data_IF_185475634749
#
_entry.id   IF_185475634749
#
_cell.length_a   1.000
_cell.length_b   1.000
_cell.length_c   1.000
_cell.angle_alpha   90.00
_cell.angle_beta   90.00
_cell.angle_gamma   90.00
#
_symmetry.space_group_name_H-M   'P 1'
#
loop_
_entity.id
_entity.type
_entity.pdbx_description
1 polymer ?
#
# COMPACT_ATOMS: atom_id res chain seq x y z
N UNK A 1 17.47 -9.33 -30.63
CA UNK A 1 16.29 -8.11 -29.87
C UNK A 1 17.56 -8.44 -28.60
N UNK A 2 17.82 -6.82 -28.41
CA UNK A 2 18.10 -6.35 -27.61
C UNK A 2 17.18 -6.69 -25.92
N UNK A 3 17.84 -7.26 -25.42
CA UNK A 3 17.04 -7.34 -23.79
C UNK A 3 17.50 -6.32 -23.17
N UNK A 4 16.22 -5.14 -23.77
CA UNK A 4 16.31 -3.77 -22.29
C UNK A 4 16.67 -4.42 -20.99
N UNK A 5 17.20 -3.32 -20.75
CA UNK A 5 17.46 -2.98 -19.35
C UNK A 5 16.35 -3.16 -18.51
N UNK A 6 16.78 -4.77 -17.82
CA UNK A 6 15.29 -4.96 -16.98
C UNK A 6 14.55 -4.38 -15.57
N UNK A 7 15.74 -3.73 -14.84
CA UNK A 7 15.19 -2.52 -14.61
C UNK A 7 14.67 -1.31 -14.85
N UNK A 8 14.80 -1.07 -16.49
CA UNK A 8 13.70 0.02 -16.73
C UNK A 8 12.37 -0.30 -16.73
N UNK A 9 12.18 -1.46 -17.24
CA UNK A 9 10.88 -2.20 -16.98
C UNK A 9 10.16 -1.95 -15.72
N UNK A 10 10.67 -2.16 -14.18
CA UNK A 10 10.27 -2.06 -13.14
C UNK A 10 10.05 -0.73 -13.12
N UNK A 11 11.11 0.05 -13.23
CA UNK A 11 10.94 1.78 -12.65
C UNK A 11 9.47 2.47 -13.51
N UNK A 12 9.68 2.05 -15.16
CA UNK A 12 8.29 2.48 -15.36
C UNK A 12 6.90 2.27 -14.76
N UNK A 13 7.12 0.64 -14.89
CA UNK A 13 5.84 0.10 -13.74
C UNK A 13 5.59 1.03 -12.87
N UNK A 14 6.53 0.88 -11.79
CA UNK A 14 5.98 1.96 -10.51
C UNK A 14 6.31 3.09 -10.79
N UNK A 15 6.60 4.53 -11.55
CA UNK A 15 6.03 4.92 -12.08
C UNK A 15 4.60 5.36 -11.73
N UNK A 16 4.70 5.09 -13.33
CA UNK A 16 2.93 4.26 -13.87
C UNK A 16 1.61 4.40 -12.49
N UNK A 17 2.11 3.09 -12.02
CA UNK A 17 1.21 3.04 -10.28
C UNK A 17 1.47 4.81 -9.63
N UNK A 18 2.79 5.14 -9.48
CA UNK A 18 2.69 6.49 -8.50
C UNK A 18 1.82 7.51 -9.25
N UNK A 19 2.13 7.69 -10.27
CA UNK A 19 1.32 8.33 -11.07
C UNK A 19 -0.53 8.29 -10.91
N UNK A 20 -0.77 7.44 -11.03
CA UNK A 20 -2.75 6.50 -10.88
C UNK A 20 -2.72 7.01 -9.49
N UNK A 21 -1.85 6.68 -8.37
CA UNK A 21 -2.13 6.79 -6.71
C UNK A 21 -2.29 8.16 -6.58
N UNK A 22 -1.47 9.03 -7.34
CA UNK A 22 -1.86 10.38 -6.95
C UNK A 22 -0.61 10.93 -6.16
N UNK A 23 0.47 10.28 -6.58
CA UNK A 23 1.83 10.67 -6.17
C UNK A 23 2.20 11.57 -5.00
N UNK A 24 3.34 11.60 -3.96
CA UNK A 24 3.21 12.41 -2.86
C UNK A 24 2.17 13.43 -2.07
N UNK A 25 1.72 13.77 -3.31
CA UNK A 25 0.33 14.31 -2.64
C UNK A 25 -0.61 14.08 -2.50
N UNK A 26 -1.06 12.84 -2.71
CA UNK A 26 -2.15 12.07 -2.37
C UNK A 26 -1.70 11.06 -1.10
N UNK A 27 -0.44 10.99 -0.96
CA UNK A 27 -0.13 10.57 0.51
C UNK A 27 0.00 11.29 2.21
N UNK A 28 0.49 12.79 1.51
CA UNK A 28 0.28 13.72 2.39
C UNK A 28 -0.91 14.02 2.90
N UNK A 29 -1.89 14.19 1.74
CA UNK A 29 -3.25 14.42 2.18
C UNK A 29 -4.46 13.41 2.88
N UNK A 30 -3.73 11.72 2.46
CA UNK A 30 -4.45 10.79 3.20
C UNK A 30 -5.48 10.74 4.34
N UNK A 31 -6.30 10.31 4.96
CA UNK A 31 -6.91 10.08 5.84
C UNK A 31 -6.17 9.31 6.83
N UNK A 32 -5.87 8.32 5.98
CA UNK A 32 -4.98 7.65 6.77
C UNK A 32 -3.55 7.55 7.20
N UNK A 33 -3.05 8.40 6.57
CA UNK A 33 -1.80 8.48 6.54
C UNK A 33 -1.86 9.43 8.04
N UNK A 34 -2.61 10.61 8.25
CA UNK A 34 -2.82 11.18 9.03
C UNK A 34 -3.11 10.56 10.67
N UNK A 35 -3.94 9.66 10.27
CA UNK A 35 -4.59 9.11 11.12
C UNK A 35 -3.47 8.17 11.82
N UNK A 36 -2.22 7.25 11.08
CA UNK A 36 -1.30 6.54 11.08
C UNK A 36 -0.17 7.29 12.03
N UNK A 37 -0.32 8.87 11.28
CA UNK A 37 0.58 9.94 12.33
C UNK A 37 -0.26 9.80 13.65
N UNK A 38 -1.38 10.41 13.57
CA UNK A 38 -1.99 10.08 15.31
C UNK A 38 -1.73 9.18 16.12
N UNK A 39 -1.89 7.90 15.76
CA UNK A 39 -1.76 6.89 16.54
C UNK A 39 -0.08 6.60 16.55
N UNK A 40 0.50 6.88 15.61
CA UNK A 40 2.31 6.38 16.02
C UNK A 40 2.72 7.86 16.98
N UNK A 41 1.96 8.97 17.36
CA UNK A 41 2.22 10.22 18.35
C UNK A 41 2.10 9.30 19.45
N UNK A 42 0.48 8.94 19.34
CA UNK A 42 -0.02 8.66 20.79
C UNK A 42 0.57 7.16 21.55
N UNK A 43 1.24 6.25 20.23
CA UNK A 43 1.75 5.40 21.34
C UNK A 43 3.41 5.79 20.99
N UNK A 44 3.56 6.84 20.96
CA UNK A 44 5.17 7.40 21.26
C UNK A 44 6.36 6.66 22.41
N UNK A 45 5.58 6.30 23.30
CA UNK A 45 6.40 5.56 24.02
C UNK A 45 7.21 3.98 24.14
N UNK A 46 5.77 3.86 22.78
CA UNK A 46 5.86 2.02 22.94
C UNK A 46 7.35 2.14 21.98
N UNK A 47 7.57 2.74 20.41
CA UNK A 47 8.39 2.31 19.97
C UNK A 47 9.76 2.99 19.98
N UNK A 48 9.70 4.44 21.01
CA UNK A 48 10.96 4.59 21.63
C UNK A 48 11.53 3.97 23.23
N UNK A 49 10.86 2.85 23.56
CA UNK A 49 11.49 1.81 25.07
C UNK A 49 11.16 0.97 24.56
N UNK A 50 10.74 0.35 23.22
CA UNK A 50 10.75 -1.37 23.09
C UNK A 50 11.09 -1.50 21.83
N UNK A 51 11.15 -2.65 21.39
CA UNK A 51 11.54 -3.52 20.32
C UNK A 51 10.24 -3.38 19.36
N UNK A 52 9.81 -2.54 19.04
CA UNK A 52 8.77 -2.04 17.90
C UNK A 52 8.96 -3.37 16.55
N UNK A 53 9.76 -3.44 16.48
CA UNK A 53 10.31 -4.16 14.86
C UNK A 53 9.35 -5.88 14.59
N UNK A 54 9.23 -6.46 15.79
CA UNK A 54 8.85 -7.66 16.17
C UNK A 54 7.22 -7.63 16.12
N UNK A 55 6.72 -6.52 16.13
CA UNK A 55 5.01 -6.86 15.65
C UNK A 55 4.55 -6.16 14.03
N UNK A 56 5.60 -5.55 13.15
CA UNK A 56 5.66 -5.53 12.50
C UNK A 56 5.98 -7.22 11.17
N UNK A 57 7.23 -7.71 12.03
CA UNK A 57 7.39 -8.95 11.36
C UNK A 57 6.33 -10.01 11.76
N UNK A 58 5.59 -10.07 12.85
CA UNK A 58 4.53 -11.19 13.16
C UNK A 58 3.48 -10.84 12.22
N UNK A 59 3.34 -9.75 12.26
CA UNK A 59 1.95 -9.22 11.75
C UNK A 59 1.48 -8.80 10.36
N UNK A 60 2.31 -8.37 9.37
CA UNK A 60 2.75 -7.90 8.27
C UNK A 60 2.35 -9.07 7.36
N UNK A 61 3.33 -10.35 7.39
CA UNK A 61 3.10 -11.78 6.27
C UNK A 61 1.92 -11.79 6.21
N UNK A 62 1.21 -11.67 7.54
CA UNK A 62 -0.38 -12.89 7.50
C UNK A 62 -1.08 -11.46 6.50
N UNK A 63 -1.07 -10.61 6.67
CA UNK A 63 -2.02 -9.06 5.86
C UNK A 63 -1.33 -9.80 4.29
N UNK A 64 -0.31 -9.41 4.53
CA UNK A 64 0.17 -9.76 2.62
C UNK A 64 0.06 -11.33 2.16
N UNK A 65 -0.84 -12.01 3.09
CA UNK A 65 -0.96 -13.79 2.51
C UNK A 65 -2.69 -13.66 2.34
N UNK A 66 -3.13 -12.39 3.21
CA UNK A 66 -4.46 -12.08 3.53
C UNK A 66 -4.82 -11.74 2.12
N UNK A 67 -4.67 -10.22 1.94
CA UNK A 67 -4.17 -9.52 0.18
C UNK A 67 -4.28 -9.88 -1.04
N UNK A 68 -3.00 -10.73 -1.13
CA UNK A 68 -2.77 -11.69 -2.21
C UNK A 68 -4.39 -12.65 -2.44
N UNK A 69 -4.23 -12.80 -1.35
CA UNK A 69 -5.76 -13.78 -1.66
C UNK A 69 -6.88 -13.09 -2.40
N UNK A 70 -7.37 -11.61 -1.86
CA UNK A 70 -8.31 -10.79 -2.16
C UNK A 70 -8.42 -10.14 -3.26
N UNK A 71 -6.47 -9.92 -3.79
CA UNK A 71 -6.48 -9.60 -5.40
C UNK A 71 -6.96 -10.69 -6.33
N UNK A 72 -6.70 -11.81 -5.79
CA UNK A 72 -6.83 -12.88 -6.44
C UNK A 72 -8.14 -12.91 -7.13
N UNK A 73 -8.78 -12.84 -5.74
CA UNK A 73 -10.32 -13.01 -5.88
C UNK A 73 -11.05 -11.96 -6.54
N UNK A 74 -10.40 -10.80 -6.42
CA UNK A 74 -11.01 -10.06 -7.47
C UNK A 74 -10.37 -10.11 -9.14
N UNK A 75 -9.21 -10.36 -9.40
CA UNK A 75 -9.09 -10.63 -11.08
C UNK A 75 -9.88 -11.94 -11.35
N UNK A 76 -10.11 -12.69 -10.51
CA UNK A 76 -11.05 -13.83 -10.65
C UNK A 76 -12.37 -13.26 -10.68
N UNK A 77 -13.25 -12.37 -10.26
CA UNK A 77 -14.46 -11.72 -9.70
C UNK A 77 -14.65 -10.95 -11.35
N UNK A 78 -15.34 -10.92 -12.38
CA UNK A 78 -16.09 -10.55 -13.56
C UNK A 78 -15.68 -11.18 -15.06
N UNK A 79 -16.90 -11.74 -15.71
CA UNK A 79 -16.43 -11.88 -16.84
C UNK A 79 -16.44 -10.74 -17.91
N UNK A 80 -15.54 -10.98 -19.11
CA UNK A 80 -14.70 -10.00 -19.94
C UNK A 80 -15.56 -8.27 -20.48
N UNK A 81 -16.88 -8.86 -19.88
CA UNK A 81 -18.16 -7.92 -20.49
C UNK A 81 -17.67 -6.68 -19.50
N UNK A 82 -18.14 -7.45 -17.91
CA UNK A 82 -18.20 -6.85 -16.91
C UNK A 82 -16.24 -5.80 -16.48
N UNK A 83 -15.22 -6.68 -16.76
CA UNK A 83 -13.64 -6.08 -16.94
C UNK A 83 -13.85 -4.90 -18.07
N UNK A 84 -14.45 -4.92 -19.09
CA UNK A 84 -14.53 -4.28 -20.22
C UNK A 84 -14.97 -3.06 -19.35
N UNK A 85 -16.35 -2.94 -18.69
CA UNK A 85 -17.31 -1.99 -18.73
C UNK A 85 -16.48 -0.61 -17.69
N UNK A 86 -16.12 -1.52 -16.19
CA UNK A 86 -14.92 -1.28 -15.79
C UNK A 86 -13.56 -0.66 -15.89
N UNK A 87 -12.79 -0.91 -17.16
CA UNK A 87 -11.94 -0.23 -18.42
C UNK A 87 -12.15 0.60 -18.59
N UNK A 88 -11.22 1.10 -19.09
CA UNK A 88 -11.33 2.11 -19.84
C UNK A 88 -11.49 3.48 -19.75
N UNK A 89 -10.95 4.76 -19.87
CA UNK A 89 -10.44 6.07 -19.86
C UNK A 89 -11.89 6.77 -19.93
N UNK A 90 -12.65 7.32 -19.33
CA UNK A 90 -13.76 8.59 -19.95
C UNK A 90 -13.33 9.35 -21.32
N UNK A 91 -13.87 9.02 -22.57
CA UNK A 91 -13.59 9.66 -23.51
C UNK A 91 -13.71 11.02 -23.38
N UNK A 92 -14.24 11.83 -22.65
CA UNK A 92 -14.56 13.28 -22.01
C UNK A 92 -13.39 13.72 -21.60
N UNK A 93 -12.09 12.95 -21.34
CA UNK A 93 -11.00 13.67 -21.24
C UNK A 93 -11.03 14.29 -19.99
N UNK A 94 -11.49 14.22 -19.10
CA UNK A 94 -11.15 14.37 -17.40
C UNK A 94 -9.74 14.16 -16.92
N UNK A 95 -9.18 13.36 -17.44
CA UNK A 95 -8.44 12.41 -16.50
C UNK A 95 -8.31 11.19 -15.43
N UNK A 96 -10.22 11.42 -15.35
CA UNK A 96 -9.92 10.46 -14.15
C UNK A 96 -9.83 8.81 -14.64
N UNK A 97 -8.87 8.38 -13.85
CA UNK A 97 -8.87 7.02 -13.82
C UNK A 97 -9.47 5.73 -13.78
N UNK A 98 -9.88 4.98 -14.71
CA UNK A 98 -10.87 3.78 -14.39
C UNK A 98 -10.84 3.14 -13.35
N UNK A 99 -12.27 2.67 -12.60
CA UNK A 99 -12.54 1.76 -11.47
C UNK A 99 -11.21 0.71 -11.73
N UNK A 100 -11.19 -0.01 -12.06
CA UNK A 100 -10.33 -0.78 -12.58
C UNK A 100 -8.51 -0.74 -11.94
N UNK A 101 -8.46 0.27 -12.56
CA UNK A 101 -6.62 1.04 -12.66
C UNK A 101 -6.71 1.52 -10.87
N UNK A 102 -7.86 2.12 -10.50
CA UNK A 102 -7.79 3.01 -9.07
C UNK A 102 -8.12 1.40 -7.97
N UNK A 103 -9.01 0.43 -8.12
CA UNK A 103 -8.88 -0.42 -7.19
C UNK A 103 -6.95 -1.85 -7.27
N UNK A 104 -6.96 -1.65 -8.54
CA UNK A 104 -5.51 -2.50 -9.18
C UNK A 104 -4.46 -1.80 -8.33
N UNK A 105 -4.17 -0.30 -8.00
CA UNK A 105 -3.27 0.96 -7.61
C UNK A 105 -3.60 0.98 -6.46
N UNK A 106 -4.73 0.74 -5.46
CA UNK A 106 -5.06 0.90 -4.42
C UNK A 106 -4.59 -0.47 -3.58
N UNK A 107 -4.98 -1.70 -4.58
CA UNK A 107 -4.48 -2.41 -3.67
C UNK A 107 -2.60 -2.91 -3.52
N UNK A 108 -2.11 -2.43 -5.03
CA UNK A 108 -0.60 -2.49 -5.12
C UNK A 108 0.14 -1.14 -3.89
N UNK A 109 -0.70 -0.31 -4.01
CA UNK A 109 0.00 0.82 -3.05
C UNK A 109 0.17 -0.20 -1.81
N UNK A 110 -0.82 -0.50 -1.19
CA UNK A 110 -1.25 -0.99 0.12
C UNK A 110 -0.61 -2.38 0.29
N UNK A 111 0.05 -3.43 -0.72
CA UNK A 111 1.23 -4.22 -0.44
C UNK A 111 2.48 -3.62 -0.46
N UNK A 112 2.59 -2.66 -1.25
CA UNK A 112 3.80 -1.93 -0.91
C UNK A 112 4.51 -1.53 0.21
N UNK A 113 3.24 -0.88 0.73
CA UNK A 113 3.77 0.01 1.79
C UNK A 113 3.87 -1.38 3.57
N UNK A 114 3.14 -2.08 3.13
CA UNK A 114 3.12 -3.35 3.93
C UNK A 114 4.83 -4.01 3.84
N UNK A 115 5.23 -4.49 3.05
CA UNK A 115 6.68 -5.01 2.48
C UNK A 115 7.77 -3.58 2.56
N UNK A 116 7.27 -2.92 2.56
CA UNK A 116 8.33 -1.02 2.80
C UNK A 116 8.41 -1.45 4.47
N UNK A 117 7.70 -1.37 5.08
CA UNK A 117 7.78 -1.21 6.64
C UNK A 117 7.75 -2.74 7.10
N UNK A 118 7.93 -3.77 6.38
CA UNK A 118 8.52 -4.98 6.94
C UNK A 118 9.95 -5.19 6.88
N UNK A 119 10.33 -4.45 5.73
CA UNK A 119 11.66 -4.79 5.31
C UNK A 119 12.26 -3.58 6.30
N UNK A 120 12.20 -2.37 6.50
CA UNK A 120 12.20 -1.56 7.54
C UNK A 120 12.53 -2.44 8.63
N UNK A 121 11.34 -3.21 9.55
CA UNK A 121 11.60 -3.59 10.82
C UNK A 121 12.54 -4.64 10.87
N UNK A 122 12.72 -5.77 9.92
CA UNK A 122 13.61 -6.39 9.52
C UNK A 122 15.35 -5.64 9.24
N UNK A 123 15.33 -4.80 8.98
CA UNK A 123 16.87 -3.87 8.71
C UNK A 123 16.71 -3.34 10.15
N UNK A 124 15.72 -2.92 11.03
CA UNK A 124 16.16 -2.10 12.33
C UNK A 124 16.49 -3.38 12.87
N UNK A 125 15.95 -4.45 13.39
CA UNK A 125 16.06 -5.54 13.95
C UNK A 125 17.83 -5.92 13.91
N UNK A 126 17.58 -6.33 12.67
CA UNK A 126 19.44 -7.04 12.66
C UNK A 126 20.38 -5.72 12.09
N UNK A 127 20.02 -4.37 12.81
CA UNK A 127 20.78 -3.27 13.22
C UNK A 127 20.62 -3.08 14.50
N UNK A 128 20.10 -4.06 15.41
CA UNK A 128 20.04 -3.75 17.17
C UNK A 128 21.18 -4.51 17.30
N UNK A 129 22.38 -3.73 17.70
CA UNK A 129 23.59 -4.28 18.38
C UNK A 129 24.12 -3.86 18.98
N UNK A 130 25.33 -4.05 20.22
CA UNK A 130 26.16 -3.40 21.34
C UNK A 130 26.95 -2.97 20.22
N UNK A 131 27.04 -1.43 20.02
CA UNK A 131 28.08 -1.12 19.30
C UNK A 131 29.60 -1.23 19.32
N UNK A 132 30.43 -2.25 18.42
CA UNK A 132 31.46 -2.24 19.49
C UNK A 132 32.22 -1.32 19.27
N UNK A 133 33.61 -1.31 20.21
CA UNK A 133 34.25 -0.19 21.21
C UNK A 133 35.03 0.64 19.57
N UNK A 134 35.47 0.17 18.12
CA UNK A 134 35.50 0.99 17.05
C UNK A 134 34.75 1.96 16.42
N UNK A 135 33.35 1.63 16.47
CA UNK A 135 32.37 2.47 16.39
C UNK A 135 31.95 3.89 17.44
N UNK A 136 32.52 3.74 18.41
CA UNK A 136 32.91 4.65 19.57
C UNK A 136 32.97 6.45 19.04
N UNK A 137 33.35 6.56 18.03
CA UNK A 137 33.48 7.68 17.47
C UNK A 137 32.12 8.01 16.44
N UNK A 138 31.30 7.61 16.08
CA UNK A 138 29.89 7.70 15.51
C UNK A 138 29.31 7.47 16.37
N UNK A 139 29.15 6.69 17.46
CA UNK A 139 27.65 6.57 18.47
C UNK A 139 27.04 7.77 19.01
N UNK A 140 27.24 8.90 19.45
CA UNK A 140 26.65 10.01 19.12
C UNK A 140 25.52 10.62 18.09
N UNK A 141 26.05 9.84 16.47
CA UNK A 141 25.15 10.15 15.83
C UNK A 141 24.14 8.84 15.79
N UNK A 142 24.28 7.71 15.86
CA UNK A 142 23.41 6.80 15.83
C UNK A 142 22.63 7.00 16.98
N UNK A 143 22.89 7.52 18.10
CA UNK A 143 21.90 7.90 19.43
C UNK A 143 20.53 8.83 18.80
N UNK A 144 21.38 9.79 18.32
CA UNK A 144 20.16 10.87 17.61
C UNK A 144 19.38 10.08 16.45
N UNK A 145 19.74 9.58 15.72
CA UNK A 145 19.00 9.23 14.33
C UNK A 145 18.49 7.73 14.60
N UNK A 146 18.73 6.81 16.38
CA UNK A 146 17.66 6.00 16.16
C UNK A 146 16.28 6.32 16.29
N UNK A 147 15.88 7.63 17.25
CA UNK A 147 14.38 7.66 17.88
C UNK A 147 13.87 7.82 16.36
N UNK A 148 14.36 8.36 14.95
CA UNK A 148 13.44 9.09 14.20
C UNK A 148 13.78 8.14 13.53
N UNK A 149 14.55 6.98 13.05
CA UNK A 149 14.30 5.40 12.18
C UNK A 149 13.23 4.71 12.95
N UNK A 150 13.06 4.21 14.10
CA UNK A 150 12.32 4.41 14.85
C UNK A 150 10.55 4.60 15.07
N UNK A 151 10.65 5.89 14.97
CA UNK A 151 9.66 6.35 14.53
C UNK A 151 9.19 6.26 13.08
N UNK A 152 9.47 6.69 12.32
CA UNK A 152 9.24 6.45 10.76
C UNK A 152 8.87 5.23 10.53
N UNK A 153 9.63 4.28 10.81
CA UNK A 153 9.39 3.06 10.60
C UNK A 153 8.09 2.21 11.00
N UNK A 154 8.02 2.73 12.17
CA UNK A 154 6.45 2.54 13.12
C UNK A 154 5.66 3.31 12.87
N UNK A 155 5.92 4.45 12.08
CA UNK A 155 4.40 5.17 11.27
C UNK A 155 4.13 3.96 9.82
N UNK A 156 5.27 3.80 9.11
CA UNK A 156 4.96 3.05 8.28
C UNK A 156 4.19 2.13 8.39
N UNK A 157 4.58 1.17 9.50
CA UNK A 157 3.54 -0.04 9.91
C UNK A 157 2.10 0.40 9.72
N UNK A 158 1.82 1.14 11.00
CA UNK A 158 0.48 1.78 10.94
C UNK A 158 -0.17 2.26 10.09
N UNK A 159 0.78 2.94 9.37
CA UNK A 159 0.02 3.46 8.16
C UNK A 159 -0.56 2.11 7.09
N UNK A 160 0.85 1.15 6.60
CA UNK A 160 0.44 0.10 6.09
C UNK A 160 -0.97 -0.73 6.72
N UNK A 161 -1.02 -0.71 7.88
CA UNK A 161 -2.40 -1.53 8.62
C UNK A 161 -3.67 -0.22 8.14
N UNK A 162 -3.74 0.95 8.32
CA UNK A 162 -4.38 1.92 7.97
C UNK A 162 -4.64 2.02 6.11
N UNK A 163 -3.42 1.42 5.53
CA UNK A 163 -4.21 1.17 3.87
C UNK A 163 -5.05 -0.39 3.47
N UNK A 164 -4.72 -1.00 4.72
CA UNK A 164 -5.14 -2.23 4.53
C UNK A 164 -6.68 -1.74 4.37
N UNK A 165 -7.17 -1.08 5.47
CA UNK A 165 -9.09 -0.60 5.38
C UNK A 165 -9.12 0.17 3.94
N UNK A 166 -8.42 1.04 3.73
CA UNK A 166 -8.54 1.76 2.78
C UNK A 166 -8.69 0.58 1.21
N UNK A 167 -7.83 -0.33 1.28
CA UNK A 167 -8.11 -1.28 0.43
C UNK A 167 -9.35 -2.20 0.56
N UNK A 168 -9.74 -2.75 1.02
CA UNK A 168 -10.91 -3.39 2.03
C UNK A 168 -12.39 -2.82 1.08
N UNK A 169 -12.25 -0.99 1.54
CA UNK A 169 -13.18 -0.02 1.20
C UNK A 169 -13.64 -0.05 -0.65
N UNK A 170 -12.01 0.24 -0.95
CA UNK A 170 -12.33 0.13 -2.42
C UNK A 170 -13.05 -1.25 -2.94
N UNK A 171 -12.20 -2.54 -2.75
CA UNK A 171 -13.05 -3.92 -3.17
C UNK A 171 -14.58 -3.95 -2.87
N UNK A 172 -15.03 -2.94 -1.80
CA UNK A 172 -16.48 -3.17 -1.18
C UNK A 172 -16.92 -2.37 -2.10
N UNK A 173 -16.58 -0.93 -2.78
CA UNK A 173 -16.80 -0.02 -2.97
C UNK A 173 -17.24 -0.42 -4.47
N UNK A 174 -16.38 -1.49 -4.89
CA UNK A 174 -16.64 -2.22 -6.75
C UNK A 174 -17.71 -3.30 -6.49
N UNK A 175 -18.47 -3.68 -5.43
CA UNK A 175 -19.41 -4.73 -5.36
C UNK A 175 -20.63 -4.09 -5.86
N UNK A 176 -20.57 -2.76 -4.85
CA UNK A 176 -21.96 -2.13 -5.65
C UNK A 176 -21.93 -1.52 -7.18
N UNK A 177 -20.90 -1.03 -7.74
CA UNK A 177 -20.75 -1.04 -9.49
C UNK A 177 -21.11 -2.25 -9.95
N UNK A 178 -20.67 -3.49 -9.24
CA UNK A 178 -20.82 -4.68 -9.95
C UNK A 178 -22.14 -4.63 -9.81
N UNK A 179 -22.83 -4.95 -8.49
CA UNK A 179 -24.66 -4.99 -8.73
C UNK A 179 -25.06 -4.32 -9.58
N UNK A 180 -25.30 -2.78 -9.38
CA UNK A 180 -25.33 -1.87 -10.82
C UNK A 180 -25.42 -2.26 -12.24
N UNK A 181 -24.59 -2.83 -12.41
CA UNK A 181 -24.07 -3.23 -13.49
C UNK A 181 -24.99 -4.59 -14.16
N UNK A 182 -25.35 -5.74 -12.97
CA UNK A 182 -26.14 -6.64 -13.18
C UNK A 182 -27.11 -6.29 -13.29
N UNK A 183 -27.65 -5.46 -12.15
CA UNK A 183 -29.20 -4.62 -12.38
C UNK A 183 -29.42 -3.76 -13.46
N UNK A 184 -28.88 -3.24 -14.56
CA UNK A 184 -28.86 -2.92 -15.25
C UNK A 184 -29.13 -3.33 -16.84
N UNK A 185 -27.97 -4.64 -17.09
CA UNK A 185 -28.26 -5.86 -17.87
C UNK A 185 -29.52 -6.30 -18.13
N UNK A 186 -30.09 -6.79 -16.44
CA UNK A 186 -31.27 -7.59 -16.60
C UNK A 186 -32.65 -6.37 -16.75
N UNK A 187 -32.24 -5.19 -16.70
CA UNK A 187 -33.73 -4.65 -17.37
C UNK A 187 -33.48 -4.35 -18.89
N UNK A 188 -32.25 -4.16 -19.47
CA UNK A 188 -31.90 -3.76 -20.82
C UNK A 188 -32.49 -5.34 -21.50
N UNK A 189 -32.29 -6.40 -20.92
CA UNK A 189 -32.82 -7.58 -21.53
C UNK A 189 -34.15 -7.98 -21.58
N UNK A 190 -35.49 -7.06 -20.69
CA UNK A 190 -36.55 -7.21 -20.86
C UNK A 190 -37.06 -6.27 -21.79
N UNK A 191 -36.31 -5.38 -21.76
CA UNK A 191 -36.74 -4.00 -22.75
C UNK A 191 -36.99 -4.49 -24.12
N UNK A 192 -35.93 -5.80 -24.41
CA UNK A 192 -35.50 -6.36 -25.95
C UNK A 192 -36.77 -7.46 -26.07
#
# INVERSE_FOLDING_TARGET
MAAGNPYAGVISILNRYWTIYGGIRALITSPYAHFALLLSILTGDFWLHHEWWDQPIIVLPNLLGFTLGGFAVFVSFGDEKFKALIAGNDPNGNGRNSPYLNISVTLLHFVLFQLIALVWAVVTNALHFDAPAWLDCCSHVFLRLEPIGNGIGYWLFLYSICTAVAAALNIFRLTFIFDAFVTRSKQDNKDQ
#
